data_IF_112088194256
#
_entry.id   IF_112088194256
#
_cell.length_a   1.000
_cell.length_b   1.000
_cell.length_c   1.000
_cell.angle_alpha   90.00
_cell.angle_beta   90.00
_cell.angle_gamma   90.00
#
_symmetry.space_group_name_H-M   'P 1'
#
loop_
_entity.id
_entity.type
_entity.pdbx_description
1 polymer ?
#
# COMPACT_ATOMS: atom_id res chain seq x y z
N UNK A 1 -22.16 1.74 3.45
CA UNK A 1 -21.60 0.55 4.55
C UNK A 1 -19.92 0.80 4.51
N UNK A 2 -19.05 1.04 3.85
CA UNK A 2 -17.65 1.50 3.97
C UNK A 2 -17.54 1.84 5.42
N UNK A 3 -17.73 3.39 5.60
CA UNK A 3 -17.61 4.51 6.76
C UNK A 3 -17.76 4.26 7.93
N UNK A 4 -19.37 3.20 8.04
CA UNK A 4 -19.64 2.63 8.87
C UNK A 4 -18.69 1.70 9.75
N UNK A 5 -18.39 0.41 9.29
CA UNK A 5 -17.13 -0.68 9.01
C UNK A 5 -16.06 -0.25 9.76
N UNK A 6 -15.52 0.99 9.12
CA UNK A 6 -14.99 1.64 9.38
C UNK A 6 -14.39 2.67 10.45
N UNK A 7 -15.48 2.75 11.07
CA UNK A 7 -15.32 3.96 12.35
C UNK A 7 -15.43 2.56 13.43
N UNK A 8 -16.53 1.83 13.20
CA UNK A 8 -16.46 0.31 14.47
C UNK A 8 -15.61 -0.37 14.45
N UNK A 9 -14.68 -0.41 13.41
CA UNK A 9 -13.03 -1.00 13.33
C UNK A 9 -11.79 -0.01 14.23
N UNK A 10 -12.26 0.97 14.29
CA UNK A 10 -11.33 2.04 14.70
C UNK A 10 -11.47 2.31 16.51
N UNK A 11 -12.86 2.01 16.32
CA UNK A 11 -13.23 2.17 18.22
C UNK A 11 -13.00 0.76 18.85
N UNK A 12 -12.96 -0.06 17.92
CA UNK A 12 -12.66 -1.44 18.57
C UNK A 12 -11.07 -1.90 18.62
N UNK A 13 -10.03 -0.74 18.40
CA UNK A 13 -9.06 -1.14 18.34
C UNK A 13 -8.06 -1.77 17.13
N UNK A 14 -8.88 -2.36 15.80
CA UNK A 14 -8.30 -3.15 14.98
C UNK A 14 -7.57 -2.65 14.28
N UNK A 15 -7.59 -1.33 14.08
CA UNK A 15 -7.04 -0.47 13.09
C UNK A 15 -6.31 0.97 13.75
N UNK A 16 -5.40 1.25 13.51
CA UNK A 16 -4.91 2.34 14.35
C UNK A 16 -5.51 3.60 13.49
N UNK A 17 -5.54 4.13 12.38
CA UNK A 17 -5.80 4.54 10.96
C UNK A 17 -6.76 4.69 10.19
N UNK A 18 -7.35 6.19 9.93
CA UNK A 18 -8.45 5.11 8.74
C UNK A 18 -7.80 5.05 7.21
N UNK A 19 -8.03 4.27 6.21
CA UNK A 19 -7.55 3.83 5.20
C UNK A 19 -8.50 4.16 3.96
N UNK A 20 -8.39 4.40 3.12
CA UNK A 20 -8.87 4.21 1.24
C UNK A 20 -8.79 2.86 1.03
N UNK A 21 -9.81 2.48 0.04
CA UNK A 21 -9.72 1.49 -0.14
C UNK A 21 -8.90 1.56 -1.67
N UNK A 22 -7.81 3.04 -2.08
CA UNK A 22 -6.84 3.10 -2.70
C UNK A 22 -5.82 2.72 -2.63
N UNK A 23 -5.69 3.38 -0.92
CA UNK A 23 -4.67 2.79 -0.48
C UNK A 23 -4.40 1.96 0.23
N UNK A 24 -5.19 0.74 -0.04
CA UNK A 24 -4.78 -1.11 0.57
C UNK A 24 -3.90 -1.26 -0.65
N UNK A 25 -4.33 -1.48 -2.03
CA UNK A 25 -3.20 -1.69 -3.17
C UNK A 25 -1.56 -1.60 -2.53
N UNK A 26 -1.58 -0.16 -3.01
CA UNK A 26 0.03 0.25 -2.43
C UNK A 26 0.89 -0.40 -1.10
N UNK A 27 -0.19 -0.35 -0.56
CA UNK A 27 0.57 -0.93 1.29
C UNK A 27 0.37 -2.50 1.34
N UNK A 28 -0.42 -3.27 0.36
CA UNK A 28 -0.03 -4.55 0.22
C UNK A 28 0.79 -4.97 -0.81
N UNK A 29 1.33 -4.01 -2.11
CA UNK A 29 2.44 -4.27 -2.41
C UNK A 29 3.31 -3.86 -1.90
N UNK A 30 3.44 -2.96 -1.21
CA UNK A 30 4.91 -2.60 -0.43
C UNK A 30 5.28 -3.39 0.86
N UNK A 31 3.99 -4.28 1.27
CA UNK A 31 4.70 -5.31 2.72
C UNK A 31 5.18 -6.40 2.22
N UNK A 32 4.72 -6.71 0.91
CA UNK A 32 4.56 -8.12 0.13
C UNK A 32 5.73 -7.94 -0.84
N UNK A 33 5.90 -8.97 -1.84
CA UNK A 33 6.15 -9.06 -3.08
C UNK A 33 5.42 -8.63 -4.05
N UNK A 34 4.84 -7.25 -4.32
CA UNK A 34 3.57 -6.93 -4.80
C UNK A 34 3.48 -6.87 -6.22
N UNK A 35 4.30 -7.88 -7.11
CA UNK A 35 4.62 -8.42 -8.63
C UNK A 35 3.76 -9.64 -8.43
N UNK A 36 4.02 -10.17 -7.87
CA UNK A 36 3.08 -11.57 -7.94
C UNK A 36 1.27 -11.72 -7.31
N UNK A 37 1.19 -10.56 -6.33
CA UNK A 37 -0.28 -10.45 -5.87
C UNK A 37 -1.22 -9.92 -6.63
N UNK A 38 -0.40 -8.35 -7.10
CA UNK A 38 -1.59 -7.40 -7.92
C UNK A 38 -1.92 -7.82 -9.49
N UNK A 39 -1.70 -8.88 -9.85
CA UNK A 39 -1.68 -9.73 -11.42
C UNK A 39 -1.63 -7.91 -12.40
N UNK A 40 -0.56 -7.92 -12.02
CA UNK A 40 -0.29 -6.82 -13.21
C UNK A 40 0.62 -7.23 -14.39
N UNK A 41 0.62 -7.31 -15.67
CA UNK A 41 1.23 -7.12 -16.68
C UNK A 41 2.57 -7.34 -16.85
N UNK A 42 3.00 -5.78 -16.51
CA UNK A 42 4.36 -5.71 -16.52
C UNK A 42 4.26 -4.66 -14.82
N UNK A 43 5.66 -5.41 -14.18
CA UNK A 43 6.33 -4.84 -12.86
C UNK A 43 6.18 -3.83 -12.93
N UNK A 44 6.70 -2.70 -14.00
CA UNK A 44 7.09 -1.32 -13.78
C UNK A 44 5.73 -0.47 -13.67
N UNK A 45 4.59 -0.91 -13.77
CA UNK A 45 3.52 -0.29 -12.76
C UNK A 45 3.36 -0.42 -11.55
N UNK A 46 3.62 -2.11 -11.37
CA UNK A 46 3.45 -1.50 -9.86
C UNK A 46 4.59 -1.02 -8.89
N UNK A 47 6.17 -1.12 -9.95
CA UNK A 47 7.07 -0.10 -9.01
C UNK A 47 6.66 1.08 -8.87
N UNK A 48 6.15 2.10 -10.26
CA UNK A 48 5.74 3.41 -10.30
C UNK A 48 4.28 3.89 -9.36
N UNK A 49 3.51 2.85 -9.14
CA UNK A 49 2.07 3.08 -8.31
C UNK A 49 2.08 2.70 -7.08
N UNK A 50 2.96 1.94 -6.64
CA UNK A 50 2.87 1.22 -5.34
C UNK A 50 4.23 1.15 -4.35
N UNK A 51 5.31 0.51 -5.57
CA UNK A 51 6.37 0.83 -4.42
C UNK A 51 7.50 2.24 -4.62
N UNK A 52 6.61 3.22 -4.19
CA UNK A 52 7.44 4.42 -3.99
C UNK A 52 8.42 4.75 -2.98
N UNK A 53 9.14 3.55 -2.75
CA UNK A 53 10.12 3.65 -1.16
C UNK A 53 11.12 4.71 -1.70
N UNK A 54 11.67 5.48 -0.97
CA UNK A 54 12.29 6.47 -0.73
C UNK A 54 13.64 6.06 -1.14
N UNK A 55 14.36 6.62 -2.64
CA UNK A 55 15.84 6.20 -3.44
C UNK A 55 16.56 6.56 -2.30
N UNK A 56 17.15 5.59 -2.05
CA UNK A 56 18.34 6.03 -1.21
C UNK A 56 19.54 5.90 -2.09
N UNK A 57 20.11 7.44 -2.05
CA UNK A 57 21.25 7.48 -2.84
C UNK A 57 22.37 8.05 -2.42
N UNK A 58 23.34 7.08 -2.58
CA UNK A 58 24.84 7.13 -2.26
C UNK A 58 25.69 8.17 -2.75
N UNK A 59 25.82 9.14 -2.27
CA UNK A 59 26.94 10.39 -2.93
C UNK A 59 27.95 9.60 -3.99
N UNK A 60 27.92 9.81 -5.37
CA UNK A 60 29.41 9.73 -6.39
C UNK A 60 30.96 10.39 -5.50
N UNK A 61 31.81 9.24 -5.44
CA UNK A 61 32.63 10.16 -4.83
C UNK A 61 33.90 11.19 -5.73
#
# INVERSE_FOLDING_TARGET
MWQKAMNKALENDVIQERFTFRGLRPKAASDHDGTKLLAHTDAKITKKYYLRKAIEVTPSR
#
